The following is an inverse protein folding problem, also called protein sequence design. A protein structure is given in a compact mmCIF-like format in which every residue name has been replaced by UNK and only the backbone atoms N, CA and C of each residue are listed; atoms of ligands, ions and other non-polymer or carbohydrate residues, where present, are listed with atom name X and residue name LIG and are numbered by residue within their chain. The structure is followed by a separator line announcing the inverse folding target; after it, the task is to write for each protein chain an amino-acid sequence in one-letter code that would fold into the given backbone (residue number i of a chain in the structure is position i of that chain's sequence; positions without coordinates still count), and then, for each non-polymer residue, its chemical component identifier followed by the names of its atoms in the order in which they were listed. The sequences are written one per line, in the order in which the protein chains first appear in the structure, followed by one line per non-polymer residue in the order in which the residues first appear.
data_IF_017758516457
#
_entry.id   IF_017758516457
#
_cell.length_a   1.000
_cell.length_b   1.000
_cell.length_c   1.000
_cell.angle_alpha   90.00
_cell.angle_beta   90.00
_cell.angle_gamma   90.00
#
_symmetry.space_group_name_H-M   'P 1'
#
loop_
_entity.id
_entity.type
_entity.pdbx_description
1 polymer ?
#
# COMPACT_ATOMS: atom_id res chain seq x y z
N UNK A 1 -14.32 12.03 23.37
CA UNK A 1 -15.08 12.63 22.69
C UNK A 1 -14.04 13.94 21.45
N UNK A 2 -14.46 14.02 19.98
CA UNK A 2 -13.57 14.57 19.57
C UNK A 2 -13.74 15.51 19.67
N UNK A 3 -13.15 16.78 18.77
CA UNK A 3 -13.36 18.07 19.26
C UNK A 3 -14.65 18.76 17.80
N UNK A 4 -15.66 18.79 18.81
CA UNK A 4 -17.03 19.08 17.57
C UNK A 4 -16.96 19.97 16.26
N UNK A 5 -16.22 21.46 16.79
CA UNK A 5 -15.67 22.27 16.40
C UNK A 5 -14.50 22.59 15.59
N UNK A 6 -13.56 21.41 15.76
CA UNK A 6 -12.36 21.41 15.04
C UNK A 6 -12.67 21.31 13.95
N UNK A 7 -12.93 20.96 12.72
CA UNK A 7 -13.45 21.27 11.53
C UNK A 7 -13.70 22.95 11.25
N UNK A 8 -14.26 23.25 12.26
CA UNK A 8 -14.29 25.46 11.66
C UNK A 8 -13.07 25.95 12.26
N UNK A 9 -12.10 25.44 13.23
CA UNK A 9 -11.04 26.02 13.97
C UNK A 9 -9.80 25.75 13.22
N UNK A 10 -9.53 24.33 12.65
CA UNK A 10 -8.41 24.16 11.69
C UNK A 10 -8.67 23.90 10.25
N UNK A 11 -7.96 24.95 9.67
CA UNK A 11 -7.51 24.36 8.13
C UNK A 11 -7.17 22.68 8.14
N UNK A 12 -7.23 22.02 6.86
CA UNK A 12 -7.08 21.01 6.58
C UNK A 12 -5.92 21.39 6.12
N UNK A 13 -4.84 20.16 6.08
CA UNK A 13 -3.71 20.49 6.02
C UNK A 13 -2.68 18.57 6.23
N UNK A 14 -2.36 18.50 4.50
CA UNK A 14 -1.72 17.15 4.30
C UNK A 14 -0.17 17.17 4.49
N UNK A 15 0.23 15.98 4.59
CA UNK A 15 1.72 15.79 4.59
C UNK A 15 2.20 16.82 3.15
N UNK A 16 3.20 17.84 3.47
CA UNK A 16 3.83 18.57 2.39
C UNK A 16 4.16 17.63 1.37
N UNK A 17 4.37 18.11 0.29
CA UNK A 17 5.11 17.57 -1.21
C UNK A 17 6.66 18.34 -1.07
N UNK A 18 7.70 17.74 -1.72
CA UNK A 18 9.13 18.37 -1.94
C UNK A 18 8.76 18.88 -3.24
N UNK A 19 9.76 20.28 -3.68
CA UNK A 19 9.67 21.17 -4.56
C UNK A 19 9.55 19.96 -6.22
N UNK A 20 8.50 20.32 -7.19
CA UNK A 20 8.86 19.48 -8.17
C UNK A 20 9.96 19.38 -8.55
N UNK A 21 11.05 20.16 -8.89
CA UNK A 21 11.86 19.97 -9.28
C UNK A 21 13.60 19.22 -8.33
N UNK A 22 12.88 19.22 -7.03
CA UNK A 22 13.62 18.32 -6.05
C UNK A 22 13.32 16.85 -6.40
N UNK A 23 12.37 16.38 -6.53
CA UNK A 23 11.53 14.92 -6.45
C UNK A 23 11.92 14.48 -7.81
N UNK A 24 12.15 15.16 -8.92
CA UNK A 24 12.06 14.80 -10.29
C UNK A 24 13.61 14.28 -10.51
N UNK A 25 14.62 14.09 -8.58
CA UNK A 25 15.82 13.50 -9.33
C UNK A 25 16.29 12.77 -8.24
N UNK A 26 15.11 11.90 -8.27
CA UNK A 26 15.28 10.94 -6.88
C UNK A 26 14.02 9.84 -7.04
N UNK A 27 14.54 8.97 -6.72
CA UNK A 27 13.34 7.77 -6.60
C UNK A 27 12.51 7.19 -5.08
N UNK A 28 13.00 8.17 -4.28
CA UNK A 28 12.83 8.36 -2.98
C UNK A 28 11.30 8.51 -2.83
N UNK A 29 10.56 8.14 -1.66
CA UNK A 29 9.46 8.83 -1.10
C UNK A 29 9.60 10.66 -0.64
N UNK A 30 8.68 11.22 -1.37
CA UNK A 30 8.92 13.24 -1.39
C UNK A 30 7.44 13.72 -0.53
N UNK A 31 6.78 12.59 0.29
CA UNK A 31 6.03 13.33 0.88
C UNK A 31 6.41 13.18 2.63
N UNK A 32 7.29 14.03 3.02
CA UNK A 32 7.18 14.10 4.15
C UNK A 32 6.85 14.77 5.11
N UNK A 33 6.44 14.06 6.82
CA UNK A 33 5.40 13.98 7.44
C UNK A 33 4.69 15.34 8.48
N UNK A 34 3.72 15.15 8.52
CA UNK A 34 3.36 16.34 9.40
C UNK A 34 4.01 16.39 11.31
N UNK A 35 4.72 17.15 11.86
CA UNK A 35 5.29 16.98 13.11
C UNK A 35 3.77 16.62 13.84
N UNK A 36 4.13 15.75 15.25
CA UNK A 36 3.28 15.28 16.07
C UNK A 36 1.87 17.05 16.69
N UNK A 37 2.73 17.83 16.62
CA UNK A 37 1.52 19.05 17.19
C UNK A 37 0.39 19.06 15.92
N UNK A 38 0.65 19.27 14.86
CA UNK A 38 0.18 19.48 13.45
C UNK A 38 -0.68 17.88 13.23
N UNK A 39 -0.30 17.24 13.75
CA UNK A 39 -1.19 15.67 13.38
C UNK A 39 -2.01 16.09 14.42
N UNK A 40 -2.14 16.38 15.82
CA UNK A 40 -2.77 16.15 16.97
C UNK A 40 -4.09 17.31 16.31
N UNK A 41 -3.49 18.75 15.48
CA UNK A 41 -4.90 19.42 15.24
C UNK A 41 -5.45 18.82 13.85
N UNK A 42 -4.85 18.14 13.37
CA UNK A 42 -5.68 17.03 12.30
C UNK A 42 -6.61 16.25 12.58
N UNK A 43 -5.79 15.56 13.59
CA UNK A 43 -7.16 14.65 14.22
C UNK A 43 -8.13 15.19 14.71
N UNK A 44 -8.01 16.46 15.46
CA UNK A 44 -9.36 17.25 16.35
C UNK A 44 -10.35 17.81 14.93
N UNK A 45 -9.87 17.56 13.95
CA UNK A 45 -10.97 18.10 12.78
C UNK A 45 -11.79 17.18 12.84
N UNK A 46 -11.59 15.90 13.39
CA UNK A 46 -12.56 15.08 13.28
C UNK A 46 -14.02 15.09 14.07
N UNK A 47 -15.16 15.82 13.85
CA UNK A 47 -16.34 15.75 14.86
C UNK A 47 -16.84 14.51 15.43
N UNK A 48 -16.08 13.71 15.20
CA UNK A 48 -16.72 12.14 15.34
C UNK A 48 -18.59 11.63 15.54
N UNK A 49 -18.60 12.06 14.51
CA UNK A 49 -20.23 11.75 14.03
C UNK A 49 -20.65 10.58 14.34
N UNK A 50 -22.23 10.96 14.73
CA UNK A 50 -22.72 9.40 15.71
C UNK A 50 -23.15 8.18 14.14
N UNK A 51 -23.40 8.33 13.05
CA UNK A 51 -23.11 7.81 11.94
C UNK A 51 -21.52 8.04 10.75
N UNK A 52 -20.74 7.46 11.16
CA UNK A 52 -19.53 7.75 10.26
C UNK A 52 -19.54 7.21 9.07
N UNK A 53 -19.60 7.60 8.04
CA UNK A 53 -19.56 7.17 6.70
C UNK A 53 -18.02 6.71 6.32
N UNK A 54 -17.70 7.66 6.58
CA UNK A 54 -15.82 7.08 6.68
C UNK A 54 -14.96 5.95 6.69
N UNK A 55 -16.24 4.84 7.86
CA UNK A 55 -15.80 3.37 8.02
C UNK A 55 -16.94 2.67 7.83
N UNK A 56 -18.04 3.03 7.25
CA UNK A 56 -19.29 2.44 6.90
C UNK A 56 -19.35 0.99 5.74
N UNK A 57 -18.04 1.36 4.98
CA UNK A 57 -17.78 0.21 3.36
C UNK A 57 -19.42 -0.10 2.64
N UNK A 58 -20.03 0.30 2.80
CA UNK A 58 -21.22 0.62 2.18
C UNK A 58 -21.46 0.75 0.96
N UNK A 59 -21.58 -0.51 -0.02
CA UNK A 59 -21.96 -0.14 -1.78
C UNK A 59 -22.87 0.12 -1.83
N UNK A 60 -22.47 1.47 -2.87
CA UNK A 60 -23.43 2.70 -3.16
C UNK A 60 -23.38 2.61 -4.35
N UNK A 61 -24.68 1.98 -5.39
CA UNK A 61 -24.59 2.33 -6.82
C UNK A 61 -23.31 1.27 -7.29
N UNK A 62 -22.98 -0.04 -6.88
CA UNK A 62 -21.56 -0.97 -7.56
C UNK A 62 -20.61 -0.61 -7.01
N UNK A 63 -20.20 0.62 -5.75
CA UNK A 63 -19.30 1.02 -5.74
C UNK A 63 -19.05 1.54 -4.22
N UNK A 64 -17.55 0.65 -3.42
CA UNK A 64 -17.65 1.19 -1.97
C UNK A 64 -17.90 2.03 -2.24
N UNK A 65 -18.19 3.00 -0.87
CA UNK A 65 -18.17 3.89 0.19
C UNK A 65 -17.97 4.03 1.67
N UNK A 66 -16.77 4.80 1.85
CA UNK A 66 -15.74 4.34 3.03
C UNK A 66 -14.55 3.68 3.35
N UNK A 67 -14.30 2.95 4.15
CA UNK A 67 -13.65 2.10 4.48
C UNK A 67 -13.39 0.80 4.38
N UNK A 68 -13.04 0.07 3.73
CA UNK A 68 -14.26 -1.43 3.27
C UNK A 68 -13.29 -2.36 4.41
N UNK A 69 -12.35 -1.94 5.28
CA UNK A 69 -11.67 -2.49 6.06
C UNK A 69 -12.29 -2.14 7.64
N UNK A 70 -13.51 -1.57 8.18
CA UNK A 70 -14.48 -0.92 8.89
C UNK A 70 -13.58 -0.24 9.53
N UNK A 71 -12.63 0.96 9.36
CA UNK A 71 -11.05 1.13 9.89
C UNK A 71 -12.39 2.09 11.17
N UNK A 72 -11.62 2.62 12.43
CA UNK A 72 -11.99 2.90 13.70
C UNK A 72 -12.01 4.40 13.11
N UNK A 73 -11.67 5.08 12.26
CA UNK A 73 -11.65 6.49 12.05
C UNK A 73 -11.75 7.51 13.13
N UNK A 74 -13.15 7.52 13.26
CA UNK A 74 -13.46 8.85 14.20
C UNK A 74 -12.60 8.11 15.64
N UNK A 75 -12.67 6.84 16.13
CA UNK A 75 -11.99 6.29 17.77
C UNK A 75 -10.28 6.92 17.75
N UNK A 76 -9.44 6.71 16.63
CA UNK A 76 -7.99 6.74 16.68
C UNK A 76 -7.96 8.30 16.14
N UNK A 77 -8.97 9.01 15.91
CA UNK A 77 -8.87 10.18 15.14
C UNK A 77 -9.21 11.40 16.70
N UNK A 78 -9.36 10.77 17.63
CA UNK A 78 -9.95 11.10 18.96
C UNK A 78 -8.93 11.26 19.94
N UNK A 79 -7.99 9.86 19.58
CA UNK A 79 -6.80 9.52 20.19
C UNK A 79 -5.41 10.68 20.03
N UNK A 80 -5.79 10.79 18.60
CA UNK A 80 -4.11 11.35 18.00
C UNK A 80 -4.92 13.23 18.55
N UNK A 81 -5.93 13.71 18.65
CA UNK A 81 -5.95 14.66 18.84
C UNK A 81 -5.54 15.32 20.61
N UNK A 82 -5.53 14.00 21.41
CA UNK A 82 -5.25 14.11 22.76
C UNK A 82 -3.99 13.56 22.61
N UNK A 83 -3.61 13.59 21.81
CA UNK A 83 -2.14 12.87 22.02
C UNK A 83 -1.60 11.57 22.24
N UNK A 84 -2.92 10.54 22.16
CA UNK A 84 -2.84 9.60 22.71
C UNK A 84 -2.25 8.39 21.77
N UNK A 85 -1.20 8.75 20.83
CA UNK A 85 -0.92 7.72 19.37
C UNK A 85 -0.40 6.65 20.41
N UNK A 86 -0.47 5.93 21.23
CA UNK A 86 0.01 4.49 21.42
C UNK A 86 -1.52 4.21 21.53
N UNK A 87 -2.30 4.59 22.37
CA UNK A 87 -3.45 4.05 21.94
C UNK A 87 -4.36 4.09 20.30
N UNK A 88 -3.73 5.12 20.05
CA UNK A 88 -4.29 5.28 18.66
C UNK A 88 -3.72 4.28 17.80
N UNK A 89 -2.75 3.82 17.64
CA UNK A 89 -2.11 2.81 17.48
C UNK A 89 -2.90 1.43 17.57
N UNK A 90 -3.22 0.87 18.98
CA UNK A 90 -3.83 0.05 19.33
C UNK A 90 -5.13 -0.25 18.52
N UNK A 91 -5.53 1.03 18.30
CA UNK A 91 -7.20 1.16 17.70
C UNK A 91 -6.90 0.64 16.24
N UNK A 92 -5.85 1.32 15.24
CA UNK A 92 -5.97 1.51 14.01
C UNK A 92 -5.50 -0.24 13.77
N UNK A 93 -4.49 -0.56 14.49
CA UNK A 93 -4.27 -1.71 14.22
C UNK A 93 -5.29 -3.30 14.24
N UNK A 94 -5.81 -2.76 15.13
CA UNK A 94 -7.30 -3.86 15.54
C UNK A 94 -7.85 -4.23 14.22
N UNK A 95 -8.15 -3.43 12.77
CA UNK A 95 -8.69 -3.69 11.94
C UNK A 95 -8.31 -3.54 10.58
N UNK A 96 -6.93 -2.91 10.55
CA UNK A 96 -5.66 -2.74 9.68
C UNK A 96 -4.32 -3.02 9.84
N UNK A 97 -4.09 -4.11 9.33
CA UNK A 97 -2.58 -4.82 9.45
C UNK A 97 -1.50 -3.85 8.84
N UNK A 98 -1.37 -3.41 8.21
CA UNK A 98 -0.48 -2.85 7.07
C UNK A 98 -1.08 -1.31 7.19
N UNK A 99 -1.10 0.06 7.87
CA UNK A 99 -1.32 0.87 8.00
C UNK A 99 -0.30 1.46 7.05
N UNK A 100 1.39 1.56 7.40
CA UNK A 100 2.09 1.70 6.34
C UNK A 100 2.20 1.63 5.02
N UNK A 101 1.00 0.64 4.18
CA UNK A 101 1.18 0.46 3.43
C UNK A 101 -0.32 1.06 2.67
N UNK A 102 -1.25 1.46 3.38
CA UNK A 102 -2.45 1.71 3.09
C UNK A 102 -2.74 3.66 3.23
N UNK A 103 -1.75 3.98 4.68
CA UNK A 103 -1.18 5.46 4.37
C UNK A 103 -0.43 5.90 3.28
N UNK A 104 0.16 5.28 2.61
CA UNK A 104 1.00 6.06 1.88
C UNK A 104 -0.21 5.21 0.11
N UNK A 105 -0.30 4.45 -0.04
CA UNK A 105 -0.95 4.18 -1.52
C UNK A 105 -2.95 3.84 -1.84
N UNK A 106 -3.48 4.03 -0.38
CA UNK A 106 -4.68 3.44 -0.53
C UNK A 106 -5.51 5.01 -1.18
N UNK A 107 -6.84 4.90 -2.10
CA UNK A 107 -7.86 5.83 -2.42
C UNK A 107 -8.05 6.98 -1.78
N UNK A 108 -8.04 6.52 -0.20
CA UNK A 108 -8.85 7.28 0.67
C UNK A 108 -10.21 7.56 0.78
N UNK A 109 -10.65 6.40 0.14
CA UNK A 109 -11.93 6.32 0.14
C UNK A 109 -13.17 6.71 1.50
N UNK A 110 -12.58 6.61 2.42
CA UNK A 110 -12.90 7.27 4.03
C UNK A 110 -13.05 8.76 4.08
N UNK A 111 -12.03 9.48 3.20
CA UNK A 111 -12.05 10.92 3.15
C UNK A 111 -13.25 11.21 2.16
N UNK A 112 -13.24 10.92 1.11
CA UNK A 112 -14.43 11.07 -0.18
C UNK A 112 -15.93 10.61 0.78
N UNK A 113 -16.03 9.78 1.44
CA UNK A 113 -17.37 9.42 2.44
C UNK A 113 -17.50 10.77 3.73
N UNK A 114 -16.59 11.31 4.32
CA UNK A 114 -16.25 11.95 5.54
C UNK A 114 -17.29 13.12 5.17
N UNK A 115 -18.26 13.45 6.29
CA UNK A 115 -19.03 13.96 6.36
C UNK A 115 -18.68 15.97 6.50
N UNK A 116 -17.77 16.36 6.94
CA UNK A 116 -17.03 17.58 6.94
C UNK A 116 -16.93 18.35 5.18
N UNK A 117 -16.48 16.73 4.29
CA UNK A 117 -17.06 17.27 3.32
C UNK A 117 -17.52 17.73 2.80
N UNK A 118 -18.64 17.53 3.00
CA UNK A 118 -20.10 18.52 3.01
C UNK A 118 -20.08 19.44 2.98
N UNK A 119 -19.45 19.98 3.38
CA UNK A 119 -19.07 21.75 3.64
C UNK A 119 -18.41 22.53 3.81
N UNK A 120 -17.14 21.61 3.49
CA UNK A 120 -15.37 22.21 3.50
C UNK A 120 -14.75 21.22 3.34
N UNK A 121 -13.48 20.54 3.68
CA UNK A 121 -12.04 19.98 3.15
C UNK A 121 -12.95 18.59 4.28
N UNK A 122 -12.75 17.49 3.66
CA UNK A 122 -12.93 16.30 4.80
C UNK A 122 -11.38 16.32 5.50
N UNK A 123 -11.53 15.32 6.71
CA UNK A 123 -10.89 14.88 7.38
C UNK A 123 -9.36 14.20 6.88
N UNK A 124 -7.67 14.11 7.12
CA UNK A 124 -6.79 14.04 6.39
C UNK A 124 -6.93 12.27 6.67
N UNK A 125 -7.41 11.71 6.78
CA UNK A 125 -7.79 10.49 7.34
C UNK A 125 -6.34 9.37 7.14
N UNK A 126 -6.23 9.59 5.66
CA UNK A 126 -4.57 8.14 4.93
C UNK A 126 -3.44 9.41 5.94
N UNK A 127 -2.99 10.87 6.05
CA UNK A 127 -2.31 10.93 6.55
C UNK A 127 -2.29 10.85 7.88
N UNK A 128 -3.35 10.64 9.22
CA UNK A 128 -3.08 10.35 10.28
C UNK A 128 -2.99 9.52 10.38
N UNK A 129 -3.27 8.07 9.93
CA UNK A 129 -3.16 6.78 9.32
C UNK A 129 -1.56 6.49 9.50
N UNK A 130 -1.40 7.12 8.47
CA UNK A 130 0.13 7.06 8.28
C UNK A 130 1.27 7.50 9.49
N UNK A 131 0.91 8.80 10.09
CA UNK A 131 1.56 9.57 11.03
C UNK A 131 1.27 8.56 12.34
N UNK A 132 0.18 8.00 12.48
CA UNK A 132 -0.48 7.09 14.06
C UNK A 132 1.03 6.05 13.68
N UNK A 133 0.88 5.03 12.41
CA UNK A 133 1.81 3.97 12.46
C UNK A 133 3.25 4.36 11.89
N UNK A 134 3.91 5.67 11.67
CA UNK A 134 5.21 5.77 11.77
C UNK A 134 5.88 6.33 12.68
N UNK A 135 4.98 7.01 13.80
CA UNK A 135 5.43 7.62 15.11
C UNK A 135 5.64 6.36 15.97
N UNK A 136 4.86 5.29 15.99
CA UNK A 136 4.80 4.07 16.22
C UNK A 136 6.54 2.85 15.85
N UNK A 137 6.60 3.06 14.62
CA UNK A 137 8.20 2.67 14.06
C UNK A 137 9.41 2.99 14.75
N UNK A 138 9.18 4.97 14.37
CA UNK A 138 10.04 5.88 15.21
C UNK A 138 10.46 5.33 16.45
N UNK A 139 9.42 5.09 17.26
CA UNK A 139 9.71 4.94 18.59
C UNK A 139 9.61 3.35 19.33
N UNK A 140 9.92 2.49 18.72
CA UNK A 140 10.24 1.33 18.41
C UNK A 140 8.61 0.88 19.30
N UNK A 141 7.50 1.15 18.82
CA UNK A 141 6.55 0.08 19.20
C UNK A 141 6.19 -0.78 18.52
N UNK A 142 7.07 -1.26 17.10
CA UNK A 142 6.75 -2.03 16.33
C UNK A 142 7.12 -3.56 16.85
N UNK A 143 7.01 -3.72 17.32
CA UNK A 143 8.01 -5.10 17.94
C UNK A 143 7.52 -6.53 17.89
N UNK A 144 8.47 -7.85 17.78
CA UNK A 144 7.61 -8.66 17.32
C UNK A 144 6.51 -9.38 18.62
N UNK A 145 5.52 -9.70 18.21
CA UNK A 145 4.68 -10.25 19.09
C UNK A 145 3.96 -12.24 18.80
N UNK A 146 5.27 -12.55 18.44
CA UNK A 146 4.76 -13.72 18.48
C UNK A 146 3.80 -14.81 19.39
N UNK A 147 2.80 -15.29 18.78
CA UNK A 147 1.42 -16.04 19.69
C UNK A 147 2.13 -16.92 20.57
N UNK A 148 1.45 -16.94 21.34
CA UNK A 148 1.82 -17.34 22.83
C UNK A 148 1.53 -19.32 22.96
N UNK A 149 0.43 -19.74 21.95
CA UNK A 149 0.42 -20.65 21.87
C UNK A 149 0.38 -21.29 20.37
N UNK A 150 0.70 -21.92 19.79
CA UNK A 150 0.50 -22.47 19.14
C UNK A 150 -0.59 -23.71 18.32
N UNK A 151 -1.28 -23.64 17.67
CA UNK A 151 -2.47 -24.61 17.62
C UNK A 151 -1.78 -25.90 16.95
N UNK A 152 -1.04 -26.27 16.62
CA UNK A 152 -0.55 -27.33 15.46
C UNK A 152 -0.91 -27.24 14.05
N UNK A 153 -1.57 -26.52 13.66
CA UNK A 153 -1.84 -26.20 12.57
C UNK A 153 -1.18 -25.65 11.21
N UNK A 154 -0.85 -26.17 9.99
CA UNK A 154 -0.06 -25.64 9.33
C UNK A 154 -0.45 -25.19 8.28
N UNK A 155 -0.61 -24.00 7.70
CA UNK A 155 -1.54 -23.36 6.94
C UNK A 155 -0.23 -22.83 5.43
N UNK A 156 -0.81 -23.41 4.20
CA UNK A 156 -0.10 -22.77 3.27
C UNK A 156 -0.90 -21.65 2.13
N UNK A 157 0.02 -19.81 2.44
CA UNK A 157 -0.59 -19.38 1.40
C UNK A 157 0.09 -18.74 0.38
N UNK A 158 -0.35 -19.23 -0.47
CA UNK A 158 0.33 -18.85 -2.08
C UNK A 158 -0.12 -17.61 -2.26
N UNK A 159 1.20 -16.90 -2.89
CA UNK A 159 1.39 -15.62 -2.62
C UNK A 159 1.37 -14.65 -1.69
N UNK A 160 2.63 -13.50 -2.04
CA UNK A 160 3.01 -12.84 -0.89
C UNK A 160 2.23 -11.32 -1.22
N UNK A 161 1.33 -10.81 -1.79
CA UNK A 161 0.96 -9.59 -2.44
C UNK A 161 0.50 -9.41 -1.17
N UNK A 162 -0.48 -7.90 -0.95
CA UNK A 162 -1.32 -7.55 0.44
C UNK A 162 -2.29 -8.79 0.99
N UNK A 163 -2.80 -8.72 -0.12
CA UNK A 163 -3.92 -10.21 0.22
C UNK A 163 -3.11 -11.41 1.18
N UNK A 164 -1.88 -11.97 0.82
CA UNK A 164 -1.65 -12.76 1.60
C UNK A 164 -0.94 -12.69 2.28
N UNK A 165 0.03 -11.42 2.63
CA UNK A 165 0.61 -10.91 3.90
C UNK A 165 -0.47 -10.73 4.72
N UNK A 166 -1.73 -10.13 4.62
CA UNK A 166 -2.66 -9.71 5.72
C UNK A 166 -2.60 -11.12 6.18
N UNK A 167 -3.60 -12.23 5.21
CA UNK A 167 -3.79 -13.44 5.78
C UNK A 167 -2.96 -14.13 6.70
N UNK A 168 -1.47 -14.25 5.94
CA UNK A 168 -0.34 -14.83 6.98
C UNK A 168 -0.51 -13.90 8.14
N UNK A 169 -0.60 -12.52 8.36
CA UNK A 169 -0.54 -12.19 9.73
C UNK A 169 -1.65 -12.44 10.79
N UNK A 170 -2.42 -12.76 10.40
CA UNK A 170 -4.13 -12.75 10.87
C UNK A 170 -3.58 -14.39 11.14
N UNK A 171 -3.17 -15.53 10.41
CA UNK A 171 -3.38 -16.51 10.87
C UNK A 171 -2.22 -16.74 11.64
N UNK A 172 -1.15 -16.23 11.45
CA UNK A 172 -0.28 -16.72 12.47
C UNK A 172 -0.21 -15.69 13.83
N UNK A 173 -0.91 -14.61 14.07
CA UNK A 173 -1.79 -13.82 14.85
C UNK A 173 -2.40 -15.04 15.86
N UNK A 174 -3.30 -15.78 15.27
CA UNK A 174 -4.04 -17.12 15.59
C UNK A 174 -3.20 -18.13 15.97
N UNK A 175 -2.28 -18.49 15.94
CA UNK A 175 -1.54 -19.70 16.73
C UNK A 175 -1.12 -20.39 15.92
N UNK A 176 -1.56 -20.48 14.23
CA UNK A 176 -1.55 -21.30 13.14
C UNK A 176 0.12 -21.23 12.85
N UNK A 177 0.90 -22.44 12.31
CA UNK A 177 2.27 -22.47 11.61
C UNK A 177 1.90 -21.56 9.83
N UNK A 178 2.42 -20.57 9.77
CA UNK A 178 2.58 -20.38 8.96
C UNK A 178 3.60 -20.09 7.57
N UNK A 179 3.19 -20.47 6.18
CA UNK A 179 4.31 -20.66 5.19
C UNK A 179 3.53 -19.73 4.15
N UNK A 180 4.24 -18.29 3.91
CA UNK A 180 4.33 -18.21 2.58
C UNK A 180 5.12 -18.57 1.35
N UNK A 181 4.04 -18.78 -0.10
CA UNK A 181 4.79 -19.08 -0.99
C UNK A 181 4.66 -17.96 -1.84
N UNK A 182 5.95 -17.97 -2.33
CA UNK A 182 6.16 -16.59 -3.29
C UNK A 182 7.09 -17.06 -4.45
N UNK A 183 7.00 -16.87 -6.02
CA UNK A 183 6.94 -16.90 -7.38
C UNK A 183 8.30 -16.26 -7.64
N UNK A 184 8.05 -14.99 -6.88
CA UNK A 184 9.36 -13.66 -7.70
C UNK A 184 10.61 -14.13 -5.97
N UNK A 185 11.64 -13.13 -6.21
CA UNK A 185 13.03 -13.30 -5.25
C UNK A 185 12.76 -12.88 -3.89
N UNK A 186 11.54 -11.75 -4.19
CA UNK A 186 11.37 -11.16 -2.76
C UNK A 186 9.52 -10.67 -2.64
N UNK A 187 9.59 -11.22 -1.84
CA UNK A 187 7.96 -11.27 -0.93
C UNK A 187 7.10 -9.44 -0.95
N UNK A 188 6.17 -9.60 -0.92
CA UNK A 188 5.69 -8.41 -1.41
C UNK A 188 4.44 -8.17 -2.04
N UNK A 189 4.72 -8.54 -3.57
CA UNK A 189 3.80 -9.00 -5.01
C UNK A 189 3.80 -7.42 -5.34
N UNK A 190 2.51 -6.56 -5.66
CA UNK A 190 2.51 -5.47 -6.28
C UNK A 190 3.05 -4.61 -5.11
N UNK A 191 3.30 -4.30 -4.27
CA UNK A 191 3.96 -3.78 -3.06
C UNK A 191 5.25 -3.50 -3.17
N UNK A 192 5.79 -4.62 -3.14
CA UNK A 192 7.26 -5.01 -3.65
C UNK A 192 7.38 -4.35 -5.29
N UNK A 193 6.95 -4.58 -6.42
CA UNK A 193 7.32 -4.58 -7.73
C UNK A 193 6.19 -4.03 -8.66
N UNK A 194 4.95 -3.58 -8.33
CA UNK A 194 4.47 -3.26 -8.96
C UNK A 194 3.93 -1.50 -8.83
N UNK A 195 4.26 -1.17 -7.16
CA UNK A 195 4.23 0.20 -6.81
C UNK A 195 5.75 1.13 -7.10
N UNK A 196 5.67 1.96 -7.85
CA UNK A 196 6.84 2.63 -7.79
C UNK A 196 7.98 3.10 -6.10
N UNK A 197 9.20 2.89 -6.23
CA UNK A 197 9.52 3.66 -4.94
C UNK A 197 9.57 4.99 -4.16
N UNK A 198 8.87 6.01 -5.13
CA UNK A 198 8.32 6.82 -4.79
C UNK A 198 7.06 7.17 -4.09
N UNK A 199 6.68 6.25 -4.27
CA UNK A 199 5.16 5.80 -3.63
C UNK A 199 5.41 5.75 -2.35
N UNK A 200 6.14 3.90 -2.30
CA UNK A 200 6.40 3.49 -1.48
C UNK A 200 8.02 2.40 -1.42
N UNK A 201 8.35 3.04 -0.62
CA UNK A 201 9.81 2.56 -0.11
C UNK A 201 10.06 1.53 -0.21
N UNK A 202 11.12 0.73 -0.67
CA UNK A 202 11.10 -1.09 -0.52
C UNK A 202 11.20 -1.22 1.16
N UNK A 203 12.42 -0.49 1.63
CA UNK A 203 12.39 -0.17 2.97
C UNK A 203 11.18 -0.55 3.90
N UNK A 204 10.30 0.01 3.57
CA UNK A 204 8.92 0.31 4.58
C UNK A 204 8.15 -1.85 4.21
N UNK A 205 8.66 -1.50 2.86
CA UNK A 205 8.22 -3.26 3.22
C UNK A 205 8.69 -4.45 3.41
N UNK A 206 10.41 -3.69 3.56
CA UNK A 206 11.25 -4.93 4.13
C UNK A 206 11.25 -4.81 5.32
N UNK A 207 10.86 -3.96 6.18
CA UNK A 207 10.91 -3.67 7.89
C UNK A 207 9.34 -4.51 8.01
N UNK A 208 8.07 -4.28 7.38
CA UNK A 208 7.38 -5.25 7.67
C UNK A 208 7.32 -6.83 7.76
N UNK A 209 8.31 -7.58 6.57
CA UNK A 209 8.31 -8.54 6.03
C UNK A 209 8.87 -9.07 7.78
N UNK A 210 9.99 -8.51 7.52
CA UNK A 210 11.06 -9.00 8.66
C UNK A 210 10.26 -9.05 10.30
N UNK A 211 9.53 -8.31 10.26
CA UNK A 211 8.53 -7.94 11.65
C UNK A 211 7.67 -9.42 11.87
N UNK A 212 7.22 -9.84 10.67
CA UNK A 212 6.30 -10.94 9.97
C UNK A 212 6.93 -12.17 10.33
N UNK A 213 8.30 -11.65 9.78
CA UNK A 213 9.11 -13.22 9.81
C UNK A 213 9.72 -12.94 11.14
N UNK A 214 10.14 -12.61 12.25
CA UNK A 214 10.29 -12.39 13.43
C UNK A 214 9.14 -13.03 14.48
N UNK A 215 7.93 -13.10 13.80
CA UNK A 215 6.65 -13.43 14.71
C UNK A 215 6.23 -14.70 14.23
N UNK A 216 7.17 -15.46 12.86
CA UNK A 216 6.90 -16.54 13.13
C UNK A 216 6.01 -17.26 11.87
N UNK A 217 6.07 -16.56 11.02
CA UNK A 217 5.85 -16.21 9.49
C UNK A 217 6.79 -16.94 8.78
N UNK A 218 7.09 -17.65 7.85
CA UNK A 218 7.84 -18.69 6.73
C UNK A 218 7.73 -18.01 5.81
N UNK A 219 8.44 -17.39 4.77
CA UNK A 219 9.05 -17.16 3.42
C UNK A 219 8.92 -17.63 3.08
N UNK A 220 9.09 -18.54 1.57
CA UNK A 220 9.35 -19.16 0.59
C UNK A 220 9.44 -18.50 -0.55
N UNK A 221 10.57 -17.56 -1.27
CA UNK A 221 10.89 -16.81 -2.34
C UNK A 221 11.03 -18.09 -3.44
N UNK A 222 10.97 -17.50 -4.49
CA UNK A 222 11.15 -18.33 -5.55
C UNK A 222 10.96 -19.70 -6.24
N UNK A 223 9.37 -19.90 -5.43
CA UNK A 223 8.68 -21.17 -5.67
C UNK A 223 7.09 -20.64 -6.22
N UNK A 224 6.90 -21.39 -7.08
CA UNK A 224 6.23 -21.57 -8.30
C UNK A 224 5.48 -22.52 -8.29
N UNK A 225 3.87 -22.03 -7.18
CA UNK A 225 3.10 -23.23 -7.11
C UNK A 225 2.37 -23.90 -8.18
N UNK A 226 2.86 -25.25 -8.34
CA UNK A 226 2.01 -25.80 -9.85
C UNK A 226 2.91 -26.01 -10.67
N UNK A 227 4.59 -25.44 -10.89
CA UNK A 227 5.18 -25.85 -11.39
C UNK A 227 6.51 -26.26 -10.84
N UNK A 228 6.59 -25.69 -9.00
CA UNK A 228 8.05 -26.16 -8.38
C UNK A 228 7.07 -26.86 -7.36
N UNK A 229 6.40 -26.65 -6.99
CA UNK A 229 5.55 -27.45 -5.88
C UNK A 229 4.04 -27.75 -6.45
N UNK A 230 3.45 -29.09 -6.21
CA UNK A 230 2.59 -29.66 -6.58
C UNK A 230 1.35 -28.94 -5.90
N UNK A 231 -0.12 -28.90 -6.50
CA UNK A 231 -0.99 -28.87 -4.98
C UNK A 231 -1.52 -30.21 -4.18
N UNK A 232 -0.97 -30.97 -4.61
CA UNK A 232 -1.27 -32.46 -4.17
C UNK A 232 -0.27 -32.59 -2.70
N UNK A 233 0.87 -32.25 -3.26
CA UNK A 233 2.14 -31.72 -2.06
C UNK A 233 1.48 -30.74 -1.01
N UNK A 234 1.25 -29.60 -1.41
CA UNK A 234 0.57 -28.50 -0.62
C UNK A 234 -0.75 -28.87 0.69
N UNK A 235 -1.45 -30.33 0.06
CA UNK A 235 -2.20 -30.51 0.91
C UNK A 235 -1.91 -31.66 1.47
N UNK A 236 -0.68 -32.17 0.59
CA UNK A 236 -0.14 -33.65 2.00
C UNK A 236 0.32 -32.64 3.07
N UNK A 237 1.15 -32.19 2.99
CA UNK A 237 2.13 -31.22 4.00
C UNK A 237 1.46 -30.07 4.81
N UNK A 238 0.03 -29.37 4.48
CA UNK A 238 -0.92 -28.21 5.16
C UNK A 238 -1.88 -29.17 5.57
N UNK A 239 -2.52 -28.37 6.75
CA UNK A 239 -4.17 -28.55 6.81
C UNK A 239 -4.75 -27.74 6.50
N UNK A 240 -4.45 -26.21 5.97
CA UNK A 240 -5.20 -25.80 5.08
C UNK A 240 -4.51 -25.07 3.62
N UNK A 241 -4.88 -24.73 2.73
CA UNK A 241 -3.82 -23.72 1.75
C UNK A 241 -5.01 -22.67 1.52
N UNK A 242 -4.85 -21.26 1.10
CA UNK A 242 -5.05 -19.83 0.98
C UNK A 242 -5.05 -19.63 -0.48
N UNK A 243 -5.40 -19.26 -1.66
CA UNK A 243 -4.77 -18.74 -2.46
C UNK A 243 -5.04 -17.34 -2.63
N UNK A 244 -3.60 -16.58 -2.58
CA UNK A 244 -4.00 -14.78 -2.40
C UNK A 244 -3.18 -14.92 -3.70
N UNK A 245 -3.31 -15.58 -5.29
CA UNK A 245 -2.15 -15.20 -6.18
C UNK A 245 -2.52 -13.79 -6.93
N UNK A 246 -3.33 -12.54 -6.99
CA UNK A 246 -3.78 -11.98 -7.79
C UNK A 246 -4.19 -11.81 -8.60
N UNK A 247 -4.11 -10.94 -9.88
CA UNK A 247 -4.13 -11.03 -10.88
C UNK A 247 -3.07 -10.69 -12.07
N UNK A 248 -2.88 -11.54 -12.78
CA UNK A 248 -1.12 -11.50 -13.61
C UNK A 248 -1.66 -11.23 -15.28
N UNK A 249 -2.83 -11.63 -15.53
CA UNK A 249 -2.98 -11.52 -16.83
C UNK A 249 -3.51 -9.85 -17.58
N UNK A 250 -2.77 -9.10 -17.63
CA UNK A 250 -2.73 -8.28 -18.00
C UNK A 250 -4.17 -7.71 -19.51
N UNK A 251 -4.77 -6.97 -19.47
CA UNK A 251 -5.71 -6.14 -20.68
C UNK A 251 -4.79 -5.83 -21.34
N UNK A 252 -5.00 -6.14 -22.70
CA UNK A 252 -4.08 -6.34 -23.64
C UNK A 252 -5.18 -5.18 -25.05
N UNK A 253 -4.23 -4.33 -25.76
CA UNK A 253 -4.94 -3.85 -27.15
C UNK A 253 -4.29 -4.46 -28.28
N UNK A 254 -5.55 -4.68 -28.88
CA UNK A 254 -5.43 -5.67 -30.45
C UNK A 254 -4.96 -4.03 -31.25
N UNK A 255 -3.97 -4.09 -31.78
CA UNK A 255 -3.22 -3.12 -32.56
C UNK A 255 -2.16 -3.45 -33.14
N UNK A 256 -2.12 -3.26 -34.19
CA UNK A 256 -0.91 -3.07 -35.23
C UNK A 256 0.36 -2.19 -34.60
N UNK A 257 1.64 -3.31 -34.52
CA UNK A 257 2.59 -2.54 -34.29
C UNK A 257 2.86 -2.80 -32.65
N UNK A 258 1.79 -3.69 -32.05
CA UNK A 258 1.84 -4.13 -30.51
C UNK A 258 3.03 -4.68 -29.88
N UNK A 259 3.72 -6.25 -31.00
CA UNK A 259 4.19 -6.79 -31.06
C UNK A 259 5.91 -5.73 -31.06
N UNK A 260 5.98 -4.52 -31.43
CA UNK A 260 6.93 -3.77 -31.46
C UNK A 260 8.02 -3.98 -30.48
N UNK A 261 9.12 -3.70 -30.96
CA UNK A 261 10.55 -3.52 -29.52
C UNK A 261 9.87 -2.04 -28.54
N UNK A 262 10.17 -2.38 -27.59
CA UNK A 262 9.95 -0.86 -26.35
C UNK A 262 8.41 -0.63 -26.33
N UNK A 263 7.45 -1.65 -26.39
CA UNK A 263 5.93 -1.42 -26.27
C UNK A 263 5.60 -2.72 -24.64
N UNK A 264 5.77 -2.26 -23.69
CA UNK A 264 5.23 -3.03 -22.23
C UNK A 264 4.20 -2.85 -21.74
N UNK A 265 4.09 -4.02 -21.04
CA UNK A 265 2.82 -3.60 -20.10
C UNK A 265 3.07 -2.75 -18.75
N UNK A 266 2.21 -2.23 -18.48
CA UNK A 266 2.58 -1.19 -17.09
C UNK A 266 3.44 -2.05 -16.08
N UNK A 267 3.25 -3.01 -15.43
CA UNK A 267 3.09 -3.82 -14.22
C UNK A 267 4.64 -4.54 -15.09
N UNK A 268 5.10 -4.77 -15.95
CA UNK A 268 6.27 -5.59 -16.40
C UNK A 268 7.48 -3.99 -16.53
N UNK A 269 6.83 -2.88 -16.69
CA UNK A 269 7.68 -1.91 -17.03
C UNK A 269 7.96 -1.59 -15.10
N UNK A 270 6.64 -1.57 -14.42
CA UNK A 270 7.18 -1.29 -12.98
C UNK A 270 8.54 -1.94 -12.32
N UNK A 271 7.73 -3.59 -12.63
CA UNK A 271 8.39 -4.74 -12.06
C UNK A 271 10.24 -4.69 -12.45
N UNK A 272 10.74 -4.02 -13.65
CA UNK A 272 12.14 -4.46 -13.90
C UNK A 272 12.65 -3.28 -13.51
N UNK A 273 12.05 -2.06 -14.06
CA UNK A 273 13.12 -0.67 -13.17
C UNK A 273 12.89 -0.55 -11.56
N UNK A 274 11.89 -1.17 -10.52
CA UNK A 274 11.75 -1.74 -9.36
C UNK A 274 13.53 -2.50 -8.83
N UNK A 275 13.04 -3.67 -9.89
CA UNK A 275 14.05 -4.64 -9.57
C UNK A 275 15.47 -4.17 -10.04
N UNK A 276 15.67 -3.49 -10.89
CA UNK A 276 16.77 -2.68 -11.29
C UNK A 276 17.48 -1.69 -10.58
N UNK A 277 16.43 -1.08 -9.63
CA UNK A 277 16.48 -0.22 -8.81
C UNK A 277 16.96 -0.86 -7.24
N UNK A 278 17.00 -1.94 -7.17
CA UNK A 278 17.20 -2.75 -5.83
C UNK A 278 18.88 -3.42 -6.26
N UNK A 279 18.34 -3.87 -7.34
CA UNK A 279 19.72 -4.59 -7.65
C UNK A 279 20.97 -4.16 -7.81
N UNK A 280 20.83 -2.95 -8.38
CA UNK A 280 22.09 -2.20 -9.18
C UNK A 280 21.97 -1.01 -9.21
N UNK A 281 21.05 -0.50 -8.24
CA UNK A 281 20.64 1.15 -8.30
C UNK A 281 20.54 1.57 -9.40
N UNK A 282 19.76 1.30 -11.05
CA UNK A 282 19.26 1.68 -11.85
C UNK A 282 21.00 2.32 -12.61
N UNK A 283 21.34 0.53 -12.80
CA UNK A 283 22.25 0.83 -13.34
C UNK A 283 22.05 0.94 -15.13
N UNK A 284 22.68 1.18 -15.76
CA UNK A 284 22.13 1.43 -17.68
C UNK A 284 22.30 0.48 -18.11
N UNK A 285 20.98 -0.07 -19.03
CA UNK A 285 21.33 -1.67 -19.08
C UNK A 285 20.57 -2.39 -18.51
N UNK A 286 20.35 -2.04 -17.38
CA UNK A 286 19.58 -3.24 -16.57
C UNK A 286 18.14 -2.92 -16.59
N UNK A 287 17.11 -2.24 -17.42
CA UNK A 287 16.39 -2.24 -17.19
C UNK A 287 15.75 -0.91 -18.51
N UNK A 288 14.41 -0.81 -18.63
CA UNK A 288 14.16 -0.73 -19.82
C UNK A 288 13.76 1.08 -19.52
N UNK A 289 14.76 1.87 -19.87
CA UNK A 289 15.34 3.15 -19.50
C UNK A 289 14.72 4.11 -20.77
N UNK A 290 13.78 5.10 -19.76
CA UNK A 290 13.31 6.01 -20.79
C UNK A 290 14.15 7.32 -21.04
N UNK A 291 15.40 7.22 -20.63
CA UNK A 291 16.18 8.04 -21.00
C UNK A 291 16.15 8.76 -23.02
N UNK A 292 16.11 9.93 -23.05
CA UNK A 292 16.18 10.40 -24.42
C UNK A 292 14.94 9.71 -25.35
N UNK A 293 14.26 9.28 -24.71
CA UNK A 293 12.98 9.07 -25.91
C UNK A 293 11.42 9.73 -25.76
N UNK A 294 11.32 9.67 -26.42
CA UNK A 294 9.64 9.85 -26.50
C UNK A 294 8.60 8.41 -25.98
N UNK A 295 7.80 8.74 -24.70
CA UNK A 295 6.91 7.77 -24.34
C UNK A 295 5.44 8.02 -24.48
N UNK A 296 4.77 7.18 -24.62
CA UNK A 296 3.53 7.09 -24.73
C UNK A 296 3.32 5.79 -23.36
N UNK A 297 2.32 6.87 -22.91
CA UNK A 297 1.45 6.19 -21.69
C UNK A 297 0.21 6.06 -22.02
N UNK A 298 -0.83 4.78 -22.38
CA UNK A 298 -2.10 4.58 -22.76
C UNK A 298 -2.41 4.20 -21.10
N UNK A 299 -3.21 5.05 -20.67
CA UNK A 299 -4.35 5.30 -19.64
C UNK A 299 -3.78 5.94 -18.58
N UNK A 300 -4.89 6.96 -17.89
CA UNK A 300 -4.62 7.96 -17.31
C UNK A 300 -5.25 7.41 -15.86
N UNK A 301 -4.87 6.03 -14.98
CA UNK A 301 -5.65 6.15 -13.75
C UNK A 301 -3.92 6.23 -12.98
N UNK A 302 -4.37 5.64 -11.57
CA UNK A 302 -3.05 5.13 -11.19
C UNK A 302 -1.85 4.64 -11.43
N UNK A 303 -1.83 3.07 -12.35
CA UNK A 303 -1.05 2.53 -13.21
C UNK A 303 -0.11 3.27 -13.96
N UNK A 304 -0.96 4.15 -14.97
CA UNK A 304 -0.26 5.06 -15.60
C UNK A 304 0.58 6.03 -15.15
N UNK A 305 -0.27 7.32 -14.16
CA UNK A 305 0.84 7.94 -13.36
C UNK A 305 1.55 7.25 -12.73
N UNK A 306 1.98 6.30 -11.81
CA UNK A 306 2.89 5.33 -11.67
C UNK A 306 3.71 4.64 -12.60
N UNK A 307 3.57 4.88 -13.77
CA UNK A 307 4.60 4.58 -15.29
C UNK A 307 5.07 6.12 -15.75
N UNK A 308 4.16 7.22 -15.68
CA UNK A 308 4.70 8.86 -15.64
C UNK A 308 5.77 9.04 -14.83
N UNK A 309 5.51 8.87 -13.51
CA UNK A 309 6.30 8.91 -12.27
C UNK A 309 7.81 8.42 -12.47
N UNK A 310 8.05 7.06 -12.63
CA UNK A 310 9.14 6.49 -13.01
C UNK A 310 9.91 6.50 -14.65
N UNK A 311 9.46 6.96 -15.04
CA UNK A 311 9.90 7.62 -16.48
C UNK A 311 10.36 9.15 -16.02
N UNK A 312 10.05 9.80 -15.37
CA UNK A 312 10.66 11.25 -14.83
C UNK A 312 12.44 11.23 -14.22
N UNK A 313 12.46 10.89 -13.27
CA UNK A 313 13.74 10.93 -12.69
C UNK A 313 14.82 10.80 -13.91
N UNK A 314 14.71 9.71 -14.37
CA UNK A 314 15.97 9.14 -15.28
C UNK A 314 16.37 10.00 -16.60
N UNK A 315 15.40 11.48 -16.89
CA UNK A 315 15.73 11.58 -18.46
C UNK A 315 14.57 12.85 -18.48
N UNK A 316 15.18 13.44 -19.50
CA UNK A 316 14.78 14.75 -19.84
C UNK A 316 13.46 13.67 -21.47
N UNK A 317 12.27 13.40 -21.03
CA UNK A 317 11.34 12.86 -21.54
C UNK A 317 9.90 13.65 -21.81
N UNK A 318 9.79 13.59 -23.59
CA UNK A 318 8.68 13.99 -23.64
C UNK A 318 7.58 12.91 -23.60
N UNK A 319 6.51 13.29 -22.71
CA UNK A 319 5.51 12.24 -22.13
C UNK A 319 4.15 12.43 -23.14
N UNK A 320 3.61 12.04 -23.33
CA UNK A 320 2.51 11.67 -23.71
C UNK A 320 1.48 11.04 -22.84
N UNK A 321 0.33 11.11 -21.84
CA UNK A 321 -0.96 10.08 -21.41
C UNK A 321 -1.77 10.10 -22.13
N UNK A 322 -2.38 9.22 -22.49
CA UNK A 322 -3.65 9.27 -23.53
C UNK A 322 -4.36 8.04 -22.47
N UNK A 323 -5.78 8.80 -22.53
CA UNK A 323 -7.31 8.04 -21.80
C UNK A 323 -7.34 6.92 -22.83
N UNK A 324 -8.14 5.95 -22.51
CA UNK A 324 -9.19 5.13 -23.02
C UNK A 324 -10.78 5.28 -23.33
N UNK A 325 -11.39 4.98 -23.72
CA UNK A 325 -12.79 5.78 -23.45
C UNK A 325 -13.39 4.64 -22.53
N UNK A 326 -12.85 3.19 -22.35
CA UNK A 326 -13.02 2.09 -21.32
C UNK A 326 -12.47 2.46 -20.46
N UNK A 327 -11.95 3.67 -19.48
CA UNK A 327 -11.81 3.94 -18.56
C UNK A 327 -12.57 4.91 -17.78
N UNK A 328 -13.37 5.47 -18.72
CA UNK A 328 -14.69 6.50 -18.29
C UNK A 328 -16.30 5.78 -17.82
#
# INVERSE_FOLDING_TARGET
MGKPTGFLEYTRQGNPSEAPLARIRHYNEFHPRLGREERMRQGARCMECGVPFCQSGAVLNGMVSGCPLHNLVPEWNDLVYHGSFHHALERLLKTNNFPEFTGRVCPALCEAACTCGLHGEPVTVKDNELGIIEDAWERGLMKPRPPKNRTGRRIAVVGSGPSGLACADQLNSRGHSVTVFEREDRPGGLLMYGIPNMKLEKSIVQRRLELMAAQGVEFRTGVDVGKDISPEELRRDFDAVVLCCGAANPRDLDLPGREGEGVWFAVDFLKETTRALLDTGLQEGTYPSARGKHVVIVGGGDTGNDCVGTCIPVSYTHLRAHETEADL
#
